data_IF_925946595816
#
_entry.id   IF_925946595816
#
_cell.length_a   1.000
_cell.length_b   1.000
_cell.length_c   1.000
_cell.angle_alpha   90.00
_cell.angle_beta   90.00
_cell.angle_gamma   90.00
#
_symmetry.space_group_name_H-M   'P 1'
#
loop_
_entity.id
_entity.type
_entity.pdbx_description
1 polymer ?
#
# COMPACT_ATOMS: atom_id res chain seq x y z
N UNK A 1 -13.42 -3.53 -11.80
CA UNK A 1 -13.23 -4.22 -10.21
C UNK A 1 -11.79 -4.80 -10.15
N UNK A 2 -11.06 -5.24 -9.57
CA UNK A 2 -9.95 -5.70 -9.47
C UNK A 2 -10.06 -6.87 -9.01
N UNK A 3 -9.67 -8.04 -9.56
CA UNK A 3 -9.89 -9.55 -9.18
C UNK A 3 -8.74 -10.35 -8.83
N UNK A 4 -8.63 -11.74 -7.92
CA UNK A 4 -7.41 -12.39 -7.31
C UNK A 4 -6.41 -12.53 -8.58
N UNK A 5 -6.88 -12.51 -9.71
CA UNK A 5 -6.11 -12.91 -11.26
C UNK A 5 -5.34 -11.67 -11.36
N UNK A 6 -6.22 -10.19 -11.41
CA UNK A 6 -5.51 -9.29 -11.68
C UNK A 6 -4.03 -8.93 -10.85
N UNK A 7 -4.75 -9.34 -9.58
CA UNK A 7 -4.16 -8.77 -8.58
C UNK A 7 -2.17 -9.69 -8.60
N UNK A 8 -2.63 -10.48 -8.59
CA UNK A 8 -1.49 -11.85 -8.83
C UNK A 8 -0.62 -11.63 -9.80
N UNK A 9 -1.25 -10.76 -10.98
CA UNK A 9 -0.43 -10.15 -12.01
C UNK A 9 0.26 -8.93 -12.21
N UNK A 10 -0.34 -8.23 -10.76
CA UNK A 10 0.05 -7.00 -10.63
C UNK A 10 1.44 -7.25 -9.45
N UNK A 11 1.61 -8.30 -8.19
CA UNK A 11 2.33 -9.12 -7.92
C UNK A 11 3.30 -9.24 -8.74
N UNK A 12 3.30 -10.32 -9.92
CA UNK A 12 4.30 -11.27 -10.55
C UNK A 12 4.97 -9.95 -11.19
N UNK A 13 4.70 -8.70 -11.44
CA UNK A 13 5.22 -7.71 -12.30
C UNK A 13 5.82 -6.92 -11.51
N UNK A 14 5.36 -6.56 -10.02
CA UNK A 14 6.65 -6.44 -9.16
C UNK A 14 7.33 -6.71 -8.37
N UNK A 15 7.44 -8.41 -8.72
CA UNK A 15 8.51 -8.91 -8.17
C UNK A 15 9.95 -9.17 -9.43
N UNK A 16 10.01 -8.49 -10.76
CA UNK A 16 10.55 -8.08 -11.21
C UNK A 16 11.23 -6.83 -11.24
N UNK A 17 10.66 -5.78 -10.27
CA UNK A 17 11.55 -4.69 -10.15
C UNK A 17 11.98 -4.09 -9.03
N UNK A 18 11.63 -5.14 -7.82
CA UNK A 18 12.18 -5.20 -6.17
C UNK A 18 13.29 -5.94 -6.04
N UNK A 19 13.91 -6.04 -5.05
CA UNK A 19 14.80 -7.13 -4.40
C UNK A 19 13.87 -8.44 -3.88
N UNK A 20 14.38 -9.77 -4.15
CA UNK A 20 13.51 -10.83 -4.19
C UNK A 20 13.32 -11.71 -2.71
N UNK A 21 14.59 -11.44 -1.81
CA UNK A 21 14.43 -11.72 -0.72
C UNK A 21 14.34 -11.09 0.75
N UNK A 22 13.87 -11.39 1.49
CA UNK A 22 13.38 -10.32 2.77
C UNK A 22 11.73 -9.46 2.67
N UNK A 23 11.23 -9.49 1.62
CA UNK A 23 10.12 -9.06 1.78
C UNK A 23 8.80 -9.24 2.49
N UNK A 24 8.49 -8.17 3.26
CA UNK A 24 7.19 -8.38 4.06
C UNK A 24 6.72 -7.28 3.12
N UNK A 25 4.86 -8.03 2.35
CA UNK A 25 3.99 -7.63 1.53
C UNK A 25 3.04 -6.93 2.89
N UNK A 26 2.47 -5.82 2.80
CA UNK A 26 1.86 -5.17 3.83
C UNK A 26 0.90 -4.30 2.38
N UNK A 27 -0.67 -5.30 3.35
CA UNK A 27 -1.42 -4.82 2.01
C UNK A 27 -3.11 -5.24 3.26
N UNK A 28 -4.16 -4.98 2.96
CA UNK A 28 -5.37 -5.38 3.39
C UNK A 28 -6.63 -6.33 2.86
N UNK A 29 -7.26 -7.04 3.75
CA UNK A 29 -7.99 -7.94 3.93
C UNK A 29 -9.21 -8.37 2.31
N UNK A 30 -8.98 -7.48 1.62
CA UNK A 30 -9.63 -7.52 -0.05
C UNK A 30 -9.94 -8.54 -0.47
N UNK A 31 -11.18 -8.94 -0.64
CA UNK A 31 -11.17 -10.42 -0.84
C UNK A 31 -9.76 -11.05 -2.32
N UNK A 32 -9.90 -10.13 -2.92
CA UNK A 32 -8.71 -11.04 -4.18
C UNK A 32 -7.31 -10.59 -3.53
N UNK A 33 -6.80 -10.51 -1.99
CA UNK A 33 -5.51 -10.23 -1.18
C UNK A 33 -5.62 -11.76 -0.37
N UNK A 34 -6.89 -12.13 0.11
CA UNK A 34 -6.78 -13.15 0.71
C UNK A 34 -7.29 -14.28 0.06
N UNK A 35 -7.09 -14.84 -1.30
CA UNK A 35 -7.64 -16.08 -1.61
C UNK A 35 -6.16 -17.08 -2.07
N UNK A 36 -6.79 -17.94 -2.25
CA UNK A 36 -5.88 -19.16 -1.82
C UNK A 36 -4.53 -19.29 -2.91
N UNK A 37 -5.35 -18.76 -4.06
CA UNK A 37 -4.39 -18.63 -5.55
C UNK A 37 -3.33 -17.13 -4.84
N UNK A 38 -3.75 -16.28 -4.26
CA UNK A 38 -2.89 -15.07 -4.03
C UNK A 38 -2.07 -15.56 -2.53
N UNK A 39 -2.29 -16.41 -1.44
CA UNK A 39 -1.12 -16.91 -0.39
C UNK A 39 -0.14 -17.67 -1.18
N UNK A 40 -0.75 -18.71 -2.36
CA UNK A 40 0.39 -19.58 -3.04
C UNK A 40 1.37 -18.78 -3.66
N UNK A 41 0.91 -17.96 -4.36
CA UNK A 41 1.72 -16.96 -5.17
C UNK A 41 3.16 -16.48 -4.27
N UNK A 42 2.35 -15.85 -2.80
CA UNK A 42 3.07 -15.18 -2.07
C UNK A 42 4.27 -16.49 -1.30
N UNK A 43 3.69 -17.48 -1.12
CA UNK A 43 4.89 -18.52 -0.76
C UNK A 43 6.10 -19.03 -1.59
N UNK A 44 5.07 -18.90 -3.28
CA UNK A 44 6.32 -19.28 -4.36
C UNK A 44 7.41 -17.89 -4.42
N UNK A 45 7.12 -17.09 -3.96
CA UNK A 45 7.92 -15.76 -3.69
C UNK A 45 8.45 -15.21 -2.35
N UNK A 46 8.49 -16.38 -1.27
CA UNK A 46 8.70 -16.11 -0.19
C UNK A 46 8.67 -14.80 0.68
N UNK A 47 7.70 -15.05 0.48
CA UNK A 47 7.21 -13.29 0.55
C UNK A 47 6.10 -13.53 1.43
N UNK A 48 6.64 -12.86 3.19
CA UNK A 48 5.79 -12.63 4.22
C UNK A 48 4.56 -11.41 4.18
N UNK A 49 3.49 -12.19 4.12
CA UNK A 49 2.69 -10.88 4.60
C UNK A 49 1.96 -10.65 5.50
N UNK A 50 2.38 -9.34 5.96
CA UNK A 50 1.66 -8.61 7.58
C UNK A 50 0.23 -9.28 7.56
N UNK A 51 0.01 -9.58 9.04
CA UNK A 51 -1.74 -9.33 9.33
C UNK A 51 -2.15 -7.63 9.40
N UNK A 52 -3.30 -7.66 8.43
CA UNK A 52 -3.66 -6.66 8.96
C UNK A 52 -5.37 -6.56 9.75
N UNK A 53 -5.47 -6.23 10.97
CA UNK A 53 -7.09 -6.36 11.15
C UNK A 53 -7.66 -5.46 10.69
N UNK A 54 -9.12 -5.66 10.63
CA UNK A 54 -10.59 -5.68 9.60
C UNK A 54 -10.65 -4.16 10.01
N UNK A 55 -11.05 -3.43 8.76
CA UNK A 55 -11.09 -2.15 8.72
C UNK A 55 -10.48 -1.01 9.83
N UNK A 56 -9.04 -1.68 9.36
CA UNK A 56 -8.34 -0.32 9.84
C UNK A 56 -7.21 0.20 8.82
N UNK A 57 -7.77 1.31 8.56
CA UNK A 57 -7.19 2.04 7.06
C UNK A 57 -6.19 3.08 7.94
N UNK A 58 -6.15 3.13 9.35
CA UNK A 58 -5.19 3.78 10.14
C UNK A 58 -3.89 3.76 10.57
N UNK A 59 -3.65 2.01 9.96
CA UNK A 59 -2.31 1.28 9.90
C UNK A 59 -2.09 1.06 8.53
N UNK A 60 -2.50 1.25 7.74
CA UNK A 60 -2.79 1.50 6.27
C UNK A 60 -1.31 2.12 5.54
N UNK A 61 0.09 2.37 5.60
CA UNK A 61 0.81 3.42 5.39
C UNK A 61 -0.14 4.03 4.04
N UNK A 62 -0.36 3.36 2.83
CA UNK A 62 -1.00 3.75 1.78
C UNK A 62 -2.17 4.79 2.05
N UNK A 63 -2.83 4.57 2.97
CA UNK A 63 -3.90 5.60 3.45
C UNK A 63 -3.61 6.66 4.61
N UNK A 64 -2.83 6.41 5.15
CA UNK A 64 -2.60 7.87 6.24
C UNK A 64 -1.86 8.02 5.84
N UNK A 65 -0.71 7.76 4.75
CA UNK A 65 0.56 8.98 4.23
C UNK A 65 0.69 9.10 3.29
N UNK A 66 0.44 8.51 2.34
CA UNK A 66 0.43 8.78 0.80
C UNK A 66 -0.36 8.76 0.24
N UNK A 67 -1.81 8.61 -0.20
CA UNK A 67 -2.90 9.27 -0.43
C UNK A 67 -3.41 10.81 -0.18
N UNK A 68 -3.09 11.13 1.58
CA UNK A 68 -3.65 12.13 1.98
C UNK A 68 -2.98 13.24 1.22
N UNK A 69 -1.50 12.63 0.92
CA UNK A 69 -0.06 13.76 0.13
C UNK A 69 -0.43 14.08 -1.54
N UNK A 70 -1.16 12.55 -1.74
CA UNK A 70 -1.43 12.26 -3.62
C UNK A 70 -2.94 13.48 -3.80
N UNK A 71 -4.00 13.15 -2.64
CA UNK A 71 -5.38 13.76 -3.19
C UNK A 71 -4.95 15.10 -3.05
N UNK A 72 -4.01 16.23 -2.00
CA UNK A 72 -3.66 17.54 -1.31
C UNK A 72 -2.95 17.83 -3.03
N UNK A 73 -2.19 16.73 -3.83
CA UNK A 73 -1.63 17.10 -5.25
C UNK A 73 -2.80 16.81 -6.54
N UNK A 74 -4.01 16.34 -6.09
CA UNK A 74 -4.99 16.09 -6.74
C UNK A 74 -5.62 17.20 -6.94
N UNK A 75 -5.99 18.11 -5.80
CA UNK A 75 -7.16 18.72 -5.54
C UNK A 75 -6.75 20.09 -6.34
N UNK A 76 -6.46 20.81 -7.26
CA UNK A 76 -6.17 21.30 -7.88
C UNK A 76 -6.38 21.00 -9.47
N UNK A 77 -5.69 20.50 -10.13
CA UNK A 77 -5.65 20.64 -11.69
C UNK A 77 -7.21 19.43 -12.35
N UNK A 78 -7.90 19.77 -13.38
CA UNK A 78 -8.55 18.96 -14.03
C UNK A 78 -7.92 17.95 -15.29
N UNK A 79 -7.90 17.31 -15.11
CA UNK A 79 -6.93 16.35 -16.48
C UNK A 79 -8.40 15.46 -17.47
N UNK A 80 -7.91 15.72 -18.67
CA UNK A 80 -8.59 15.50 -19.59
C UNK A 80 -8.90 13.90 -20.10
N UNK A 81 -7.79 13.15 -19.82
CA UNK A 81 -7.25 11.94 -20.02
C UNK A 81 -6.80 11.43 -19.26
N UNK A 82 -7.26 10.27 -18.93
CA UNK A 82 -6.63 8.79 -18.28
C UNK A 82 -5.33 9.29 -18.43
N UNK A 83 -4.27 8.62 -19.81
CA UNK A 83 -2.89 9.20 -20.02
C UNK A 83 -2.56 10.08 -18.97
N UNK A 84 -2.86 11.44 -18.98
CA UNK A 84 -2.02 12.22 -18.56
C UNK A 84 -1.85 12.22 -16.60
N UNK A 85 -3.18 11.84 -16.49
CA UNK A 85 -3.24 12.04 -14.81
C UNK A 85 -2.36 10.13 -14.30
N UNK A 86 -2.02 9.57 -15.37
CA UNK A 86 -1.41 7.99 -14.49
C UNK A 86 0.20 8.99 -15.35
N UNK A 87 0.73 9.51 -16.37
CA UNK A 87 2.08 9.79 -16.21
C UNK A 87 2.13 11.19 -14.98
N UNK A 88 1.06 11.92 -14.78
CA UNK A 88 1.31 13.06 -14.00
C UNK A 88 1.41 12.33 -12.52
N UNK A 89 1.06 11.93 -12.06
CA UNK A 89 0.74 10.66 -10.67
C UNK A 89 2.26 10.50 -10.68
N UNK A 90 2.81 9.35 -11.79
CA UNK A 90 4.07 8.55 -11.56
C UNK A 90 5.07 9.88 -11.44
N UNK A 91 5.19 11.18 -12.58
CA UNK A 91 6.38 11.45 -12.01
C UNK A 91 6.02 12.32 -10.70
N UNK A 92 4.58 12.88 -10.24
CA UNK A 92 5.09 12.91 -8.59
C UNK A 92 5.16 12.14 -8.00
N UNK A 93 5.09 10.73 -7.94
CA UNK A 93 5.61 10.08 -7.21
C UNK A 93 7.31 9.65 -6.74
N UNK A 94 7.50 10.19 -8.27
CA UNK A 94 9.40 9.82 -8.77
C UNK A 94 9.97 11.20 -7.93
N UNK A 95 9.18 12.60 -8.31
CA UNK A 95 9.71 13.48 -7.24
C UNK A 95 9.43 13.49 -6.08
N UNK A 96 8.49 13.10 -4.89
CA UNK A 96 8.94 12.67 -3.77
C UNK A 96 10.48 12.49 -3.09
N UNK A 97 11.16 13.05 -2.28
CA UNK A 97 12.26 12.82 -1.51
C UNK A 97 12.34 11.29 -0.96
N UNK A 98 13.34 10.49 -0.71
CA UNK A 98 12.97 9.29 0.15
C UNK A 98 12.83 9.56 1.42
N UNK A 99 13.30 10.54 2.13
CA UNK A 99 12.31 11.04 3.56
C UNK A 99 11.05 10.99 3.31
N UNK A 100 10.50 11.06 2.90
CA UNK A 100 8.97 11.18 2.91
C UNK A 100 8.37 9.88 2.97
N UNK A 101 8.87 8.67 2.62
CA UNK A 101 8.42 7.45 2.37
C UNK A 101 9.24 6.47 3.64
N UNK A 102 10.20 6.84 4.32
CA UNK A 102 10.82 6.54 5.21
C UNK A 102 10.07 6.82 5.96
N UNK A 103 9.64 8.14 6.22
CA UNK A 103 8.60 8.62 7.82
C UNK A 103 7.30 7.80 7.55
N UNK A 104 6.67 7.53 6.32
CA UNK A 104 5.70 6.93 6.17
C UNK A 104 5.75 5.38 6.99
N UNK A 105 7.03 4.70 6.54
CA UNK A 105 7.05 3.09 7.14
C UNK A 105 7.49 3.35 8.06
N UNK A 106 8.39 4.37 8.66
CA UNK A 106 8.58 4.11 10.27
C UNK A 106 7.47 5.12 11.35
N UNK A 107 6.93 5.40 10.75
CA UNK A 107 5.43 5.99 11.71
C UNK A 107 4.65 4.27 11.78
N UNK A 108 4.54 3.61 11.01
CA UNK A 108 3.94 2.23 10.94
C UNK A 108 3.97 1.64 12.87
N UNK A 109 5.16 1.37 12.81
CA UNK A 109 5.52 1.22 14.24
C UNK A 109 5.03 1.72 15.28
N UNK A 110 4.65 3.12 15.14
CA UNK A 110 4.27 3.95 16.48
C UNK A 110 2.55 3.40 15.94
N UNK A 111 2.10 3.22 15.00
CA UNK A 111 0.79 3.24 14.58
C UNK A 111 0.07 2.20 15.37
N UNK A 112 1.22 1.16 15.02
CA UNK A 112 0.74 -0.27 15.34
C UNK A 112 0.91 -0.29 17.03
N UNK A 113 1.75 0.27 17.60
CA UNK A 113 1.75 0.19 19.15
C UNK A 113 0.28 0.75 19.92
N UNK A 114 -0.31 1.98 18.94
CA UNK A 114 -1.32 3.02 19.53
C UNK A 114 -2.12 2.42 19.41
N UNK A 115 -2.70 1.14 18.03
CA UNK A 115 -3.62 0.78 18.08
C UNK A 115 -3.48 -0.68 18.95
N UNK A 116 -2.87 -1.29 19.42
CA UNK A 116 -2.79 -2.23 20.17
C UNK A 116 -3.14 -1.25 21.88
N UNK A 117 -2.53 -0.06 22.24
CA UNK A 117 -2.45 0.45 23.74
C UNK A 117 -4.29 0.83 23.44
N UNK A 118 -5.34 1.32 22.52
CA UNK A 118 -6.16 1.59 22.21
C UNK A 118 -7.46 0.27 22.41
N UNK A 119 -7.39 -0.90 22.35
CA UNK A 119 -7.93 -2.20 22.10
C UNK A 119 -8.51 -2.25 20.98
N UNK A 120 -7.78 -1.95 19.86
CA UNK A 120 -8.18 -1.59 18.43
C UNK A 120 -9.35 -0.68 18.03
N UNK A 121 -9.12 0.59 18.85
CA UNK A 121 -10.06 1.33 18.14
C UNK A 121 -9.10 2.40 17.49
N UNK A 122 -9.55 3.51 16.79
CA UNK A 122 -8.54 3.97 15.80
C UNK A 122 -7.65 5.00 16.35
N UNK A 123 -6.61 4.70 15.91
CA UNK A 123 -5.40 5.98 15.73
C UNK A 123 -5.90 7.35 15.73
N UNK A 124 -6.15 8.00 16.04
CA UNK A 124 -6.48 9.73 15.60
C UNK A 124 -5.41 9.98 14.91
N UNK A 125 -5.42 10.74 14.08
CA UNK A 125 -3.85 11.51 12.98
C UNK A 125 -3.07 12.03 13.86
#
# INVERSE_FOLDING_TARGET
MINAAVYCRTLRRLRRDILTSGVLLIHDNARPHSTAVTQQLLQQFKWDASDHPVYSPDIATSDFHLFPQLKNWLGGPSFQKNEEIQSKVKAHFISLVTTFFEKGIGNLAHRYHKCLNLHGDYVEK
#
